data_IF_334250696471
#
_entry.id   IF_334250696471
#
_cell.length_a   1.000
_cell.length_b   1.000
_cell.length_c   1.000
_cell.angle_alpha   90.00
_cell.angle_beta   90.00
_cell.angle_gamma   90.00
#
_symmetry.space_group_name_H-M   'P 1'
#
loop_
_entity.id
_entity.type
_entity.pdbx_description
1 polymer ?
#
# COMPACT_ATOMS: atom_id res chain seq x y z
N UNK A 1 52.41 1.34 20.34
CA UNK A 1 51.99 0.39 18.99
C UNK A 1 51.25 1.75 18.42
N UNK A 2 51.38 1.35 16.86
CA UNK A 2 50.68 2.49 16.13
C UNK A 2 48.76 1.59 15.95
N UNK A 3 47.92 2.25 16.08
CA UNK A 3 46.62 2.35 16.09
C UNK A 3 45.95 1.20 14.75
N UNK A 4 45.82 0.19 14.56
CA UNK A 4 44.86 -0.14 13.29
C UNK A 4 44.52 0.82 13.27
N UNK A 5 44.24 0.72 11.67
CA UNK A 5 43.05 1.16 10.51
C UNK A 5 41.85 0.96 10.87
N UNK A 6 40.54 2.33 11.27
CA UNK A 6 39.31 1.83 12.00
C UNK A 6 37.98 1.86 10.72
N UNK A 7 38.27 0.53 9.74
CA UNK A 7 37.06 0.83 8.70
C UNK A 7 35.64 0.99 8.62
N UNK A 8 35.28 2.05 9.00
CA UNK A 8 33.67 2.92 9.43
C UNK A 8 32.77 2.39 8.09
N UNK A 9 32.65 0.81 7.60
CA UNK A 9 31.43 1.08 6.69
C UNK A 9 30.13 1.43 7.55
N UNK A 10 29.69 2.83 7.04
CA UNK A 10 28.27 3.23 6.84
C UNK A 10 27.38 2.25 6.22
N UNK A 11 26.87 1.30 6.57
CA UNK A 11 25.73 1.00 6.00
C UNK A 11 24.65 1.75 5.30
N UNK A 12 24.29 2.12 4.25
CA UNK A 12 22.93 2.85 3.98
C UNK A 12 22.14 2.06 4.61
N UNK A 13 20.85 2.47 5.45
CA UNK A 13 19.69 1.85 6.16
C UNK A 13 19.09 1.04 4.55
N UNK A 14 19.14 -0.66 4.88
CA UNK A 14 18.15 -1.00 3.75
C UNK A 14 17.12 -1.05 4.63
N UNK A 15 15.73 -0.26 3.83
CA UNK A 15 14.26 -0.83 4.00
C UNK A 15 14.61 -1.90 3.90
N UNK A 16 14.12 -2.70 5.13
CA UNK A 16 13.59 -4.22 4.52
C UNK A 16 12.27 -4.55 4.78
N UNK A 17 12.22 -5.69 3.69
CA UNK A 17 10.90 -5.70 3.30
C UNK A 17 10.53 -6.09 3.94
N UNK A 18 10.60 -6.76 4.92
CA UNK A 18 9.80 -6.75 6.21
C UNK A 18 8.83 -5.79 6.67
N UNK A 19 9.66 -4.53 6.73
CA UNK A 19 9.32 -3.41 7.76
C UNK A 19 8.37 -2.83 6.58
N UNK A 20 8.58 -2.77 4.93
CA UNK A 20 6.96 -1.90 3.99
C UNK A 20 6.11 -2.71 4.07
N UNK A 21 6.26 -4.62 4.05
CA UNK A 21 5.33 -5.20 4.24
C UNK A 21 3.82 -4.97 5.54
N UNK A 22 4.59 -4.91 6.73
CA UNK A 22 3.73 -4.11 8.04
C UNK A 22 3.40 -3.19 7.62
N UNK A 23 4.13 -2.16 7.61
CA UNK A 23 3.58 -0.21 7.13
C UNK A 23 2.58 -0.50 6.05
N UNK A 24 2.59 -1.28 4.86
CA UNK A 24 1.43 -1.59 3.90
C UNK A 24 0.74 -1.98 4.10
N UNK A 25 0.37 -3.14 5.24
CA UNK A 25 -0.82 -4.32 5.55
C UNK A 25 -1.61 -3.06 6.65
N UNK A 26 -0.96 -2.14 7.32
CA UNK A 26 -1.57 -1.33 8.61
C UNK A 26 -2.15 -0.45 7.43
N UNK A 27 -1.50 0.38 6.68
CA UNK A 27 -2.46 1.29 5.58
C UNK A 27 -3.57 0.98 4.58
N UNK A 28 -3.08 -0.63 4.10
CA UNK A 28 -4.09 -0.84 3.50
C UNK A 28 -5.10 -1.23 3.92
N UNK A 29 -5.33 -1.95 5.30
CA UNK A 29 -6.30 -2.03 6.37
C UNK A 29 -6.94 -1.16 6.72
N UNK A 30 -6.71 0.05 6.96
CA UNK A 30 -7.19 1.45 7.09
C UNK A 30 -8.13 1.64 5.68
N UNK A 31 -7.77 1.96 4.70
CA UNK A 31 -8.65 1.86 3.13
C UNK A 31 -9.37 1.05 3.24
N UNK A 32 -9.28 -0.17 3.50
CA UNK A 32 -10.15 -1.21 3.17
C UNK A 32 -11.56 -1.05 4.37
N UNK A 33 -11.10 -0.40 5.41
CA UNK A 33 -12.42 -0.26 6.67
C UNK A 33 -13.06 1.23 6.37
N UNK A 34 -11.67 2.35 5.79
CA UNK A 34 -12.70 3.04 4.97
C UNK A 34 -13.74 2.99 3.77
N UNK A 35 -12.94 2.23 3.14
CA UNK A 35 -13.87 1.85 1.87
C UNK A 35 -15.32 1.19 2.20
N UNK A 36 -15.14 0.38 3.34
CA UNK A 36 -16.44 -0.65 3.78
C UNK A 36 -17.42 0.12 4.15
N UNK A 37 -17.00 1.68 5.03
CA UNK A 37 -17.96 2.35 5.50
C UNK A 37 -18.28 3.15 4.35
N UNK A 38 -17.27 3.55 3.41
CA UNK A 38 -18.11 4.48 2.19
C UNK A 38 -18.92 3.68 1.55
N UNK A 39 -18.75 2.26 0.83
CA UNK A 39 -20.11 1.99 0.14
C UNK A 39 -21.28 1.12 1.32
N UNK A 40 -21.11 1.47 2.68
CA UNK A 40 -22.39 1.35 3.68
C UNK A 40 -23.09 2.53 3.61
N UNK A 41 -22.47 4.08 3.98
CA UNK A 41 -22.91 5.00 3.41
C UNK A 41 -23.39 5.21 2.24
N UNK A 42 -22.78 4.94 0.84
CA UNK A 42 -23.45 5.17 -0.02
C UNK A 42 -24.56 4.27 -0.69
N UNK A 43 -24.62 2.86 -0.04
CA UNK A 43 -26.05 2.11 -0.23
C UNK A 43 -27.06 2.88 0.30
N UNK A 44 -26.87 3.87 1.71
CA UNK A 44 -28.01 4.42 1.95
C UNK A 44 -28.60 5.86 1.85
N UNK A 45 -27.53 6.05 0.64
CA UNK A 45 -27.48 7.14 0.17
C UNK A 45 -28.55 6.84 -1.33
N UNK A 46 -28.40 5.63 -1.68
CA UNK A 46 -29.07 5.12 -3.11
C UNK A 46 -30.26 4.94 -2.37
N UNK A 47 -30.67 4.43 -1.82
CA UNK A 47 -32.14 4.05 -0.15
C UNK A 47 -32.58 5.19 -0.34
N UNK A 48 -32.09 6.16 0.26
CA UNK A 48 -32.16 7.56 0.24
C UNK A 48 -33.13 8.40 -0.72
N UNK A 49 -32.58 8.21 -2.00
CA UNK A 49 -32.36 9.20 -3.33
C UNK A 49 -33.76 8.17 -3.58
N UNK A 50 -33.75 6.92 -3.67
CA UNK A 50 -35.27 6.19 -4.95
C UNK A 50 -34.63 5.37 -5.92
N UNK A 51 -32.79 5.44 -5.81
CA UNK A 51 -32.30 5.16 -7.08
C UNK A 51 -32.31 4.05 -7.09
N UNK A 52 -32.89 2.95 -6.23
CA UNK A 52 -32.80 1.82 -6.79
C UNK A 52 -34.33 1.38 -7.12
N UNK A 53 -35.53 2.36 -6.96
CA UNK A 53 -37.01 2.42 -7.70
C UNK A 53 -36.70 3.03 -8.47
N UNK A 54 -35.73 3.57 -9.51
CA UNK A 54 -35.45 3.82 -10.79
C UNK A 54 -34.98 2.54 -11.75
N UNK A 55 -33.90 2.28 -11.51
CA UNK A 55 -33.45 1.13 -11.92
C UNK A 55 -34.64 0.04 -11.97
N UNK A 56 -35.22 -0.24 -11.09
CA UNK A 56 -36.49 -1.57 -11.27
C UNK A 56 -37.35 -1.23 -12.57
N UNK A 57 -37.62 0.00 -12.72
CA UNK A 57 -38.64 0.76 -13.61
C UNK A 57 -37.78 0.67 -14.76
N UNK A 58 -36.68 0.77 -15.01
CA UNK A 58 -35.78 1.03 -16.33
C UNK A 58 -35.19 -0.48 -16.55
N UNK A 59 -35.08 -1.43 -15.95
CA UNK A 59 -34.96 -2.78 -16.12
C UNK A 59 -36.11 -3.75 -16.36
N UNK A 60 -37.33 -3.33 -15.72
CA UNK A 60 -38.54 -3.86 -16.15
C UNK A 60 -39.30 -3.45 -17.53
N UNK A 61 -39.16 -2.11 -17.95
CA UNK A 61 -38.78 -1.54 -19.26
C UNK A 61 -38.29 -2.18 -20.53
N UNK A 62 -36.93 -2.50 -20.29
CA UNK A 62 -36.11 -3.11 -20.83
C UNK A 62 -35.85 -4.89 -20.93
N UNK A 63 -36.35 -5.63 -19.55
CA UNK A 63 -36.20 -7.03 -19.89
C UNK A 63 -37.80 -7.78 -19.91
N UNK A 64 -38.83 -6.73 -20.02
CA UNK A 64 -40.37 -7.19 -20.04
C UNK A 64 -40.94 -8.26 -18.78
N UNK A 65 -40.29 -8.66 -18.11
CA UNK A 65 -40.46 -9.18 -16.82
C UNK A 65 -40.16 -8.58 -15.46
N UNK A 66 -40.64 -8.79 -14.07
CA UNK A 66 -40.81 -8.00 -13.14
C UNK A 66 -39.65 -8.35 -12.48
N UNK A 67 -38.73 -7.33 -12.49
CA UNK A 67 -36.89 -7.55 -12.16
C UNK A 67 -36.79 -6.48 -10.91
N UNK A 68 -36.52 -6.79 -9.72
CA UNK A 68 -36.65 -6.49 -8.42
C UNK A 68 -34.98 -6.57 -7.94
N UNK A 69 -34.58 -5.15 -8.59
CA UNK A 69 -32.82 -4.94 -8.06
C UNK A 69 -33.06 -4.72 -6.76
N UNK A 70 -33.94 -4.48 -5.77
CA UNK A 70 -33.55 -4.75 -4.45
C UNK A 70 -33.63 -6.24 -3.88
N UNK A 71 -34.01 -7.14 -4.67
CA UNK A 71 -33.46 -8.64 -4.38
C UNK A 71 -32.17 -9.00 -4.43
N UNK A 72 -31.43 -8.27 -5.32
CA UNK A 72 -29.88 -8.59 -5.28
C UNK A 72 -28.90 -7.76 -4.79
N UNK A 73 -29.62 -6.54 -4.62
CA UNK A 73 -28.87 -5.16 -4.23
C UNK A 73 -29.36 -5.42 -2.67
N UNK A 74 -29.48 -6.00 -1.90
CA UNK A 74 -29.68 -6.18 -0.26
C UNK A 74 -28.70 -5.34 0.51
N UNK A 75 -28.43 -4.57 1.51
CA UNK A 75 -27.84 -4.04 2.29
C UNK A 75 -26.68 -5.25 2.75
N UNK A 76 -27.16 -6.40 3.50
CA UNK A 76 -26.48 -7.37 3.82
C UNK A 76 -25.47 -8.17 2.82
N UNK A 77 -25.68 -8.44 1.54
CA UNK A 77 -24.80 -9.18 0.77
C UNK A 77 -24.03 -7.76 0.05
N UNK A 78 -24.49 -6.98 -0.10
CA UNK A 78 -23.59 -5.46 -0.65
C UNK A 78 -22.40 -5.26 0.78
N UNK A 79 -22.52 -5.29 2.00
CA UNK A 79 -21.63 -5.10 3.18
C UNK A 79 -20.63 -6.57 2.68
N UNK A 80 -21.11 -7.62 2.68
CA UNK A 80 -20.26 -8.82 2.58
C UNK A 80 -19.74 -8.58 1.24
N UNK A 81 -19.98 -8.13 0.33
CA UNK A 81 -19.18 -8.08 -0.75
C UNK A 81 -18.22 -7.24 -0.86
N UNK A 82 -18.07 -5.77 -0.39
CA UNK A 82 -17.42 -4.49 0.30
C UNK A 82 -16.53 -5.03 1.18
N UNK A 83 -16.50 -6.40 1.96
CA UNK A 83 -15.91 -6.63 3.15
C UNK A 83 -15.04 -7.55 2.49
N UNK A 84 -15.29 -8.54 1.59
CA UNK A 84 -14.65 -9.32 0.73
C UNK A 84 -13.26 -8.36 0.24
N UNK A 85 -14.04 -7.50 -0.57
CA UNK A 85 -13.55 -6.51 -1.61
C UNK A 85 -12.02 -5.57 -0.81
N UNK A 86 -12.16 -5.31 0.53
CA UNK A 86 -12.04 -5.07 1.24
C UNK A 86 -10.43 -5.75 1.70
N UNK A 87 -10.96 -7.11 2.02
CA UNK A 87 -9.94 -8.00 2.12
C UNK A 87 -8.91 -8.00 0.74
N UNK A 88 -9.52 -8.20 0.21
CA UNK A 88 -8.52 -8.42 -0.64
C UNK A 88 -7.37 -7.27 -1.68
N UNK A 89 -8.02 -5.91 -1.13
CA UNK A 89 -7.38 -4.74 -1.20
C UNK A 89 -6.05 -4.80 -0.23
N UNK A 90 -6.72 -5.37 1.30
CA UNK A 90 -5.23 -5.55 1.94
C UNK A 90 -4.10 -6.11 1.29
N UNK A 91 -4.76 -6.96 0.71
CA UNK A 91 -3.42 -7.57 0.35
C UNK A 91 -2.84 -7.26 -0.52
N UNK A 92 -3.55 -6.45 -1.63
CA UNK A 92 -3.08 -5.74 -2.95
C UNK A 92 -2.27 -4.84 -2.51
N UNK A 93 -2.82 -3.91 -1.22
CA UNK A 93 -1.89 -2.30 -0.57
C UNK A 93 -0.64 -2.70 -0.24
N UNK A 94 -0.48 -4.06 0.65
CA UNK A 94 0.45 -4.82 1.14
C UNK A 94 1.43 -5.06 -0.18
N UNK A 95 1.11 -5.58 -1.29
CA UNK A 95 1.87 -5.74 -2.27
C UNK A 95 2.45 -5.21 -3.19
N UNK A 96 1.57 -3.54 -3.42
CA UNK A 96 2.69 -2.32 -3.41
C UNK A 96 3.26 -2.14 -2.93
N UNK A 97 3.33 -1.98 -1.47
CA UNK A 97 4.00 -1.41 -0.61
C UNK A 97 5.39 -2.31 -0.75
N UNK A 98 5.68 -3.71 -1.17
CA UNK A 98 6.75 -4.56 -0.74
C UNK A 98 7.31 -4.07 -2.60
N UNK A 99 6.61 -4.01 -3.73
CA UNK A 99 7.29 -3.52 -4.56
C UNK A 99 8.04 -2.29 -4.89
N UNK A 100 7.14 -1.14 -3.94
CA UNK A 100 7.76 -0.02 -3.91
C UNK A 100 9.42 0.00 -3.31
N UNK A 101 9.15 -0.65 -1.95
CA UNK A 101 10.47 -0.94 -1.51
C UNK A 101 11.49 -1.80 -1.76
N UNK A 102 11.22 -2.85 -2.95
CA UNK A 102 12.23 -3.46 -4.03
C UNK A 102 12.40 -2.73 -5.16
N UNK A 103 12.01 -1.34 -5.41
CA UNK A 103 12.52 -0.64 -6.38
C UNK A 103 13.31 0.59 -5.58
N UNK A 104 13.27 1.00 -4.56
CA UNK A 104 13.81 1.65 -3.39
C UNK A 104 15.55 1.04 -3.63
N UNK A 105 15.24 -0.24 -3.00
CA UNK A 105 16.48 -1.09 -3.16
C UNK A 105 17.56 -1.18 -4.31
N UNK A 106 16.43 -1.14 -5.66
CA UNK A 106 17.43 -1.90 -6.21
C UNK A 106 18.20 -0.15 -6.94
N UNK A 107 17.58 0.89 -6.43
CA UNK A 107 17.55 2.49 -7.20
C UNK A 107 18.79 2.77 -5.79
N UNK A 108 19.05 2.35 -4.97
CA UNK A 108 20.22 2.39 -3.86
C UNK A 108 21.24 1.90 -3.92
N UNK A 109 21.37 0.71 -4.77
CA UNK A 109 22.33 -0.06 -4.63
C UNK A 109 22.99 0.48 -6.45
N UNK A 110 22.34 0.66 -7.16
CA UNK A 110 22.83 1.54 -8.25
C UNK A 110 23.15 2.85 -7.78
N UNK A 111 22.88 3.63 -6.86
CA UNK A 111 23.35 4.64 -6.94
C UNK A 111 24.54 4.97 -5.76
N UNK A 112 24.46 3.54 -5.26
CA UNK A 112 25.01 3.52 -3.93
C UNK A 112 25.98 2.71 -3.93
N UNK A 113 26.47 2.33 -5.23
CA UNK A 113 27.62 1.13 -5.56
C UNK A 113 29.06 1.64 -5.52
N UNK A 114 29.86 2.87 -5.98
CA UNK A 114 30.55 3.71 -5.41
C UNK A 114 31.07 3.89 -4.18
N UNK A 115 31.29 2.50 -4.09
CA UNK A 115 31.96 2.69 -1.86
C UNK A 115 33.38 3.39 -2.10
N UNK A 116 33.42 5.29 -2.06
CA UNK A 116 34.34 5.39 -1.70
C UNK A 116 35.25 5.22 -0.58
N UNK A 117 35.67 4.26 -0.17
CA UNK A 117 36.61 3.51 0.07
C UNK A 117 37.77 4.46 0.56
N UNK A 118 37.68 5.13 1.24
CA UNK A 118 38.17 6.30 2.03
C UNK A 118 39.64 5.41 3.11
N UNK A 119 40.69 5.04 2.70
CA UNK A 119 42.01 4.37 2.92
C UNK A 119 42.27 5.34 3.68
N UNK A 120 42.38 5.53 4.88
CA UNK A 120 43.11 6.82 5.73
C UNK A 120 44.69 6.38 5.58
N UNK A 121 45.48 6.41 4.74
CA UNK A 121 47.01 6.10 4.58
C UNK A 121 47.53 6.85 5.58
N UNK A 122 47.91 6.72 7.11
CA UNK A 122 48.45 7.14 7.96
C UNK A 122 49.78 8.42 7.65
N UNK A 123 50.23 9.17 6.75
CA UNK A 123 50.68 9.89 6.34
C UNK A 123 51.21 11.26 7.65
N UNK A 124 52.08 10.78 7.97
CA UNK A 124 53.11 11.61 8.93
C UNK A 124 52.76 13.00 8.60
N UNK A 125 51.96 13.98 9.81
CA UNK A 125 52.39 15.34 9.31
C UNK A 125 53.66 15.63 10.35
N UNK A 126 54.80 15.73 9.28
CA UNK A 126 56.06 16.07 9.68
C UNK A 126 56.19 17.91 10.32
N UNK A 127 56.14 17.50 11.80
CA UNK A 127 56.95 18.84 12.55
C UNK A 127 57.80 19.64 11.87
N UNK A 128 57.52 20.81 11.15
CA UNK A 128 58.70 21.55 10.74
C UNK A 128 58.85 22.69 12.29
N UNK A 129 60.39 23.22 11.92
CA UNK A 129 61.11 23.62 13.47
C UNK A 129 60.50 24.43 14.25
#
# INVERSE_FOLDING_TARGET
MPAAPRDIRISLIDISLRSAARWGLIFSGCLAAVQTFGVALLWLALLATGTFSAWDTGFTAATGGVSHVAAVVNLPVTLLVALVIGAVETVVGAGVAVCIALVFRLASRLTGGLLLGWREDGGSGGRHP
#
